data_IF_181316213961
#
_entry.id   IF_181316213961
#
_cell.length_a   1.000
_cell.length_b   1.000
_cell.length_c   1.000
_cell.angle_alpha   90.00
_cell.angle_beta   90.00
_cell.angle_gamma   90.00
#
_symmetry.space_group_name_H-M   'P 1'
#
loop_
_entity.id
_entity.type
_entity.pdbx_description
1 polymer ?
#
# COMPACT_ATOMS: atom_id res chain seq x y z
N UNK A 1 -11.16 -19.36 3.01
CA UNK A 1 -9.90 -19.04 4.14
C UNK A 1 -8.98 -18.32 2.99
N UNK A 2 -8.23 -18.61 2.14
CA UNK A 2 -6.88 -18.40 1.75
C UNK A 2 -7.04 -16.62 1.29
N UNK A 3 -8.14 -16.15 0.62
CA UNK A 3 -8.44 -14.89 0.16
C UNK A 3 -8.55 -14.09 1.22
N UNK A 4 -9.37 -14.42 2.39
CA UNK A 4 -9.44 -12.94 3.33
C UNK A 4 -7.69 -13.51 4.20
N UNK A 5 -7.02 -14.70 4.37
CA UNK A 5 -5.64 -14.41 4.89
C UNK A 5 -4.85 -13.13 3.82
N UNK A 6 -4.87 -13.70 2.51
CA UNK A 6 -4.35 -12.84 1.48
C UNK A 6 -4.42 -11.14 1.94
N UNK A 7 -5.95 -10.76 1.70
CA UNK A 7 -6.38 -9.51 2.28
C UNK A 7 -5.61 -8.96 3.42
N UNK A 8 -5.73 -9.98 4.56
CA UNK A 8 -5.00 -9.28 5.84
C UNK A 8 -3.62 -9.11 5.57
N UNK A 9 -2.67 -9.71 4.83
CA UNK A 9 -1.47 -9.56 4.18
C UNK A 9 -1.08 -8.51 3.91
N UNK A 10 -1.91 -8.26 2.87
CA UNK A 10 -2.20 -6.91 1.96
C UNK A 10 -2.34 -5.80 2.95
N UNK A 11 -3.63 -5.64 3.87
CA UNK A 11 -3.27 -4.81 5.03
C UNK A 11 -2.07 -4.49 5.90
N UNK A 12 -1.04 -5.97 6.05
CA UNK A 12 0.31 -5.32 7.03
C UNK A 12 0.81 -4.96 6.08
N UNK A 13 1.00 -5.64 4.80
CA UNK A 13 1.85 -5.30 3.78
C UNK A 13 1.79 -3.76 3.45
N UNK A 14 0.86 -2.98 3.23
CA UNK A 14 0.60 -1.64 2.63
C UNK A 14 1.03 -0.75 4.33
N UNK A 15 0.42 -0.75 5.56
CA UNK A 15 0.97 -0.43 6.51
C UNK A 15 2.42 -0.08 6.40
N UNK A 16 3.11 -1.48 6.17
CA UNK A 16 4.42 -1.13 6.62
C UNK A 16 5.32 -0.58 5.49
N UNK A 17 4.90 -0.59 4.16
CA UNK A 17 5.30 0.43 3.14
C UNK A 17 5.01 1.82 3.56
N UNK A 18 3.59 1.87 3.67
CA UNK A 18 3.93 3.24 4.37
C UNK A 18 4.51 4.10 5.20
N UNK A 19 4.44 3.18 6.36
CA UNK A 19 6.07 3.72 7.29
C UNK A 19 7.54 3.31 6.84
N UNK A 20 7.86 2.45 5.48
CA UNK A 20 8.91 2.43 4.97
C UNK A 20 9.23 4.17 4.23
N UNK A 21 7.86 4.79 3.67
CA UNK A 21 7.96 5.54 2.53
C UNK A 21 7.93 6.96 3.82
N UNK A 22 7.78 6.66 5.04
CA UNK A 22 8.14 7.63 6.14
C UNK A 22 9.60 8.06 5.58
N UNK A 23 10.26 6.63 6.01
CA UNK A 23 11.90 7.02 6.58
C UNK A 23 12.59 7.36 4.72
N UNK A 24 11.94 6.95 4.01
CA UNK A 24 12.43 7.46 2.47
C UNK A 24 12.18 8.44 2.13
N UNK A 25 11.10 9.69 2.51
CA UNK A 25 10.79 10.87 2.06
C UNK A 25 10.53 11.41 3.81
N UNK A 26 11.73 11.78 4.71
CA UNK A 26 11.99 12.56 5.69
C UNK A 26 11.00 13.75 5.64
N UNK A 27 10.40 14.56 6.86
CA UNK A 27 10.00 15.31 7.09
C UNK A 27 10.33 16.12 7.83
N UNK A 28 10.98 16.87 8.37
CA UNK A 28 11.24 17.26 9.91
C UNK A 28 9.89 18.31 10.54
N UNK A 29 9.47 18.78 9.64
CA UNK A 29 7.86 19.76 10.36
C UNK A 29 6.55 18.71 10.34
N UNK A 30 6.66 17.61 10.69
CA UNK A 30 5.70 16.80 10.59
C UNK A 30 4.50 16.49 11.87
N UNK A 31 3.47 16.97 11.29
CA UNK A 31 2.54 17.06 12.93
C UNK A 31 1.97 15.72 12.78
N UNK A 32 2.10 15.85 14.50
CA UNK A 32 1.12 14.63 14.37
C UNK A 32 -0.17 14.02 13.99
N UNK A 33 0.08 12.33 13.72
CA UNK A 33 -0.89 11.78 13.12
C UNK A 33 -0.48 11.41 11.48
N UNK A 34 0.31 12.39 11.12
CA UNK A 34 0.54 12.12 9.85
C UNK A 34 0.86 10.76 9.91
N UNK A 35 1.45 9.79 10.66
CA UNK A 35 2.27 8.13 10.63
C UNK A 35 0.84 7.30 10.56
N UNK A 36 -0.09 7.72 11.39
CA UNK A 36 -1.48 7.01 10.95
C UNK A 36 -2.22 6.74 9.89
N UNK A 37 -1.99 8.22 9.50
CA UNK A 37 -2.49 8.41 7.79
C UNK A 37 -1.81 7.36 6.67
N UNK A 38 -0.51 7.50 7.38
CA UNK A 38 0.48 7.05 5.89
C UNK A 38 -0.17 5.20 5.57
N UNK A 39 -0.22 4.86 7.04
CA UNK A 39 -0.27 3.35 7.28
C UNK A 39 -1.61 3.11 6.83
N UNK A 40 -2.92 3.53 7.35
CA UNK A 40 -3.91 3.55 6.72
C UNK A 40 -3.76 3.44 5.15
N UNK A 41 -3.86 4.55 4.42
CA UNK A 41 -3.27 5.00 3.39
C UNK A 41 -3.05 3.69 2.30
N UNK A 42 -1.89 3.40 2.81
CA UNK A 42 -0.52 2.32 2.26
C UNK A 42 -1.63 1.43 2.28
N UNK A 43 -2.21 0.91 3.66
CA UNK A 43 -3.39 -0.10 4.36
C UNK A 43 -4.21 -0.47 2.20
N UNK A 44 -5.04 0.71 2.82
CA UNK A 44 -5.81 0.96 1.58
C UNK A 44 -5.61 0.47 0.35
N UNK A 45 -4.89 1.53 -0.04
CA UNK A 45 -3.65 1.33 -1.55
C UNK A 45 -3.39 0.09 -2.01
N UNK A 46 -2.82 -0.90 -1.09
CA UNK A 46 -2.26 -2.55 -0.97
C UNK A 46 -3.57 -2.89 -1.40
N UNK A 47 -4.68 -3.17 -0.86
CA UNK A 47 -6.07 -4.04 -0.97
C UNK A 47 -6.56 -3.43 -2.41
N UNK A 48 -6.58 -2.19 -2.65
CA UNK A 48 -6.79 -2.30 -4.16
C UNK A 48 -5.96 -2.60 -5.47
N UNK A 49 -4.37 -2.34 -4.83
CA UNK A 49 -3.88 -2.76 -5.90
C UNK A 49 -3.44 -4.24 -5.72
N UNK A 50 -4.19 -5.00 -4.60
CA UNK A 50 -4.02 -6.45 -4.81
C UNK A 50 -4.77 -7.00 -5.42
N UNK A 51 -6.47 -6.07 -5.36
CA UNK A 51 -7.68 -6.81 -6.35
C UNK A 51 -7.39 -6.82 -8.01
N UNK A 52 -6.72 -5.65 -7.98
CA UNK A 52 -6.38 -5.38 -9.21
C UNK A 52 -5.19 -5.84 -9.85
N UNK A 53 -4.11 -6.47 -9.14
CA UNK A 53 -3.07 -7.16 -9.72
C UNK A 53 -3.90 -8.69 -9.83
N UNK A 54 -4.08 -9.28 -9.06
CA UNK A 54 -4.68 -10.65 -9.29
C UNK A 54 -6.12 -10.91 -10.26
N UNK A 55 -6.77 -9.56 -10.39
CA UNK A 55 -7.63 -9.42 -11.87
C UNK A 55 -6.69 -9.16 -13.42
N UNK A 56 -5.40 -8.91 -13.00
CA UNK A 56 -4.25 -8.72 -14.21
C UNK A 56 -3.96 -10.17 -14.16
N UNK A 57 -3.83 -10.79 -13.78
CA UNK A 57 -2.62 -12.07 -13.70
C UNK A 57 -3.67 -13.29 -13.02
N UNK A 58 -4.82 -13.29 -13.65
CA UNK A 58 -5.85 -14.40 -13.19
C UNK A 58 -5.96 -15.57 -14.54
N UNK A 59 -4.66 -15.97 -14.33
CA UNK A 59 -3.61 -17.23 -15.43
C UNK A 59 -4.94 -18.79 -15.28
N UNK A 60 -5.20 -19.25 -13.37
CA UNK A 60 -5.87 -20.13 -13.42
C UNK A 60 -6.61 -20.23 -12.28
N UNK A 61 -6.19 -19.67 -10.90
CA UNK A 61 -6.88 -19.56 -9.63
C UNK A 61 -6.58 -18.01 -9.20
N UNK A 62 -7.74 -17.28 -8.87
CA UNK A 62 -7.77 -15.43 -8.63
C UNK A 62 -7.36 -15.71 -7.12
N UNK A 63 -6.01 -16.14 -7.13
CA UNK A 63 -5.45 -16.09 -5.06
C UNK A 63 -5.40 -14.82 -5.02
N UNK A 64 -5.21 -14.07 -3.76
CA UNK A 64 -4.68 -13.24 -2.92
C UNK A 64 -3.66 -13.04 -3.07
N UNK A 65 -2.54 -14.38 -2.26
CA UNK A 65 -1.05 -14.49 -2.65
C UNK A 65 -0.50 -14.66 -3.38
N UNK A 66 -1.16 -14.39 -4.91
CA UNK A 66 -1.10 -14.48 -6.13
C UNK A 66 0.65 -13.52 -6.38
N UNK A 67 1.42 -13.86 -7.35
CA UNK A 67 2.83 -12.80 -7.49
C UNK A 67 1.63 -11.65 -8.03
N UNK A 68 0.64 -11.90 -9.11
CA UNK A 68 0.09 -10.26 -9.31
C UNK A 68 -0.72 -9.62 -7.67
N UNK A 69 -1.55 -10.32 -7.21
CA UNK A 69 -1.93 -9.52 -6.14
C UNK A 69 -0.95 -8.98 -5.37
N UNK A 70 0.44 -9.63 -4.49
CA UNK A 70 1.51 -9.17 -4.15
C UNK A 70 2.33 -8.14 -4.93
N UNK A 71 2.42 -7.89 -6.12
CA UNK A 71 2.92 -6.79 -6.88
C UNK A 71 2.18 -6.07 -6.90
N UNK A 72 0.73 -6.59 -7.37
CA UNK A 72 0.05 -4.77 -7.64
C UNK A 72 -0.53 -4.25 -6.18
N UNK A 73 -0.53 -4.78 -5.06
CA UNK A 73 -0.62 -4.22 -3.60
C UNK A 73 0.49 -3.24 -3.20
N UNK A 74 1.72 -4.44 -3.34
CA UNK A 74 3.12 -4.18 -3.30
C UNK A 74 2.90 -1.71 -3.89
N UNK A 75 3.08 -2.20 -5.57
CA UNK A 75 3.22 -1.11 -6.52
C UNK A 75 2.19 -0.20 -6.07
N UNK A 76 0.74 0.03 -5.52
CA UNK A 76 0.10 0.52 -5.87
C UNK A 76 0.30 1.63 -4.61
N UNK A 77 0.45 0.81 -3.53
CA UNK A 77 0.98 0.96 -2.09
C UNK A 77 1.72 2.37 -1.67
N UNK A 78 3.03 1.69 -2.45
CA UNK A 78 3.71 2.66 -2.76
C UNK A 78 3.82 4.02 -3.54
N UNK A 79 3.18 3.56 -4.59
CA UNK A 79 2.56 5.05 -5.00
C UNK A 79 2.24 5.70 -4.55
N UNK A 80 0.92 5.75 -3.77
CA UNK A 80 -0.16 5.85 -2.97
C UNK A 80 0.69 6.89 -1.52
N UNK A 81 1.24 5.92 -1.33
CA UNK A 81 2.01 6.68 -0.12
C UNK A 81 3.27 7.64 -0.57
N UNK A 82 3.83 7.51 -1.53
CA UNK A 82 4.91 8.14 -2.18
C UNK A 82 3.67 9.59 -2.77
N UNK A 83 2.75 9.66 -3.51
CA UNK A 83 2.04 10.87 -3.94
C UNK A 83 1.72 11.45 -2.78
N UNK A 84 0.68 11.03 -1.69
CA UNK A 84 0.88 11.56 -0.51
C UNK A 84 1.95 12.36 0.65
N UNK A 85 3.03 11.72 0.06
CA UNK A 85 4.14 12.44 0.61
C UNK A 85 4.64 13.12 0.00
N UNK A 86 4.68 13.37 -1.76
CA UNK A 86 5.01 14.83 -2.53
C UNK A 86 4.19 15.41 -2.60
N UNK A 87 2.52 15.14 -2.29
CA UNK A 87 2.03 16.49 -2.83
C UNK A 87 1.67 17.34 -1.00
N UNK A 88 2.01 16.52 -0.35
CA UNK A 88 2.03 17.57 1.26
C UNK A 88 3.82 18.59 0.57
N UNK A 89 4.03 18.10 0.33
CA UNK A 89 5.83 18.90 -0.53
C UNK A 89 5.12 20.30 -1.31
N UNK A 90 4.41 20.16 -1.92
CA UNK A 90 3.99 21.18 -3.10
C UNK A 90 3.06 22.07 -2.76
N UNK A 91 2.56 21.50 -1.36
CA UNK A 91 1.54 22.54 -0.47
C UNK A 91 1.85 23.67 0.30
N UNK A 92 3.04 23.12 1.04
CA UNK A 92 3.92 23.54 2.29
C UNK A 92 5.34 24.64 1.52
#
# INVERSE_FOLDING_TARGET
>A
MQNWIGIGIWIVLGATIGLVMKVLVKRPNETPGHTIVLMILGSFAAVIGGMLGVGIFHLYEPLAISPGGMAGGAAFSAMMTFLYRWGIRGLI
#
